data_IF_041136856793
#
_entry.id   IF_041136856793
#
_cell.length_a   1.000
_cell.length_b   1.000
_cell.length_c   1.000
_cell.angle_alpha   90.00
_cell.angle_beta   90.00
_cell.angle_gamma   90.00
#
_symmetry.space_group_name_H-M   'P 1'
#
loop_
_entity.id
_entity.type
_entity.pdbx_description
1 polymer ?
#
# COMPACT_ATOMS: atom_id res chain seq x y z
N UNK A 1 -36.90 26.39 -67.17
CA UNK A 1 -37.15 24.82 -66.45
C UNK A 1 -36.99 25.79 -64.99
N UNK A 2 -37.81 26.28 -64.22
CA UNK A 2 -37.82 27.09 -63.29
C UNK A 2 -37.74 26.01 -62.21
N UNK A 3 -36.68 25.50 -61.64
CA UNK A 3 -36.91 24.73 -60.07
C UNK A 3 -37.27 25.79 -59.20
N UNK A 4 -38.72 25.71 -59.02
CA UNK A 4 -39.60 26.10 -57.76
C UNK A 4 -39.10 25.62 -56.53
N UNK A 5 -37.84 26.18 -56.09
CA UNK A 5 -37.53 25.46 -54.84
C UNK A 5 -38.15 25.68 -53.53
N UNK A 6 -38.60 24.41 -52.70
CA UNK A 6 -39.94 24.74 -51.57
C UNK A 6 -38.78 25.17 -50.59
N UNK A 7 -38.59 26.65 -50.15
CA UNK A 7 -38.05 27.03 -49.76
C UNK A 7 -38.20 26.39 -47.93
N UNK A 8 -39.43 26.72 -48.08
CA UNK A 8 -40.20 26.29 -46.77
C UNK A 8 -39.87 24.88 -46.08
N UNK A 9 -39.84 23.85 -47.23
CA UNK A 9 -39.12 22.58 -46.71
C UNK A 9 -37.88 22.41 -45.67
N UNK A 10 -36.88 23.52 -47.05
CA UNK A 10 -35.94 23.48 -46.85
C UNK A 10 -35.16 23.83 -45.29
N UNK A 11 -36.19 24.81 -44.85
CA UNK A 11 -36.17 26.04 -43.37
C UNK A 11 -36.54 24.61 -42.41
N UNK A 12 -37.62 23.82 -43.07
CA UNK A 12 -38.49 22.92 -42.02
C UNK A 12 -37.38 21.84 -41.81
N UNK A 13 -36.72 21.16 -42.86
CA UNK A 13 -35.53 20.30 -42.60
C UNK A 13 -34.38 20.68 -41.76
N UNK A 14 -34.13 22.43 -41.84
CA UNK A 14 -33.21 22.72 -41.31
C UNK A 14 -33.18 22.63 -40.08
N UNK A 15 -34.33 22.92 -39.43
CA UNK A 15 -34.82 23.28 -37.73
C UNK A 15 -35.37 21.87 -37.51
N UNK A 16 -35.13 20.89 -38.20
CA UNK A 16 -35.23 19.46 -37.54
C UNK A 16 -34.30 18.81 -37.36
N UNK A 17 -32.95 18.75 -38.10
CA UNK A 17 -31.32 18.27 -37.74
C UNK A 17 -30.93 19.68 -36.61
N UNK A 18 -31.25 20.73 -36.74
CA UNK A 18 -30.93 21.42 -35.67
C UNK A 18 -31.13 21.31 -34.51
N UNK A 19 -32.58 20.92 -34.25
CA UNK A 19 -32.83 20.32 -32.73
C UNK A 19 -32.82 18.58 -32.44
N UNK A 20 -32.30 17.84 -33.86
CA UNK A 20 -32.16 16.74 -33.53
C UNK A 20 -30.80 16.83 -32.89
N UNK A 21 -29.33 17.97 -33.60
CA UNK A 21 -28.42 17.58 -33.18
C UNK A 21 -28.46 18.57 -31.62
N UNK A 22 -29.07 19.42 -31.04
CA UNK A 22 -28.91 19.85 -29.62
C UNK A 22 -29.53 18.87 -28.87
N UNK A 23 -30.68 17.97 -29.46
CA UNK A 23 -30.90 17.13 -28.56
C UNK A 23 -30.07 16.11 -28.28
N UNK A 24 -29.53 15.84 -29.01
CA UNK A 24 -28.49 14.39 -29.48
C UNK A 24 -27.06 15.59 -28.62
N UNK A 25 -26.81 16.48 -28.89
CA UNK A 25 -25.73 17.37 -27.34
C UNK A 25 -25.56 17.17 -26.01
N UNK A 26 -27.43 17.11 -25.83
CA UNK A 26 -27.75 16.87 -24.33
C UNK A 26 -27.63 15.88 -23.96
N UNK A 27 -28.47 14.50 -24.70
CA UNK A 27 -27.93 13.84 -24.58
C UNK A 27 -26.79 13.11 -24.04
N UNK A 28 -25.87 13.04 -25.10
CA UNK A 28 -24.51 13.25 -25.37
C UNK A 28 -23.53 13.62 -23.64
N UNK A 29 -24.12 14.81 -23.50
CA UNK A 29 -23.51 15.37 -22.16
C UNK A 29 -24.13 14.77 -20.63
N UNK A 30 -25.53 14.11 -20.67
CA UNK A 30 -25.54 13.61 -20.03
C UNK A 30 -25.38 12.47 -19.61
N UNK A 31 -24.45 11.45 -20.69
CA UNK A 31 -23.81 10.32 -20.88
C UNK A 31 -22.90 10.22 -19.74
N UNK A 32 -22.37 11.44 -20.57
CA UNK A 32 -20.74 11.74 -19.80
C UNK A 32 -20.60 12.44 -18.26
N UNK A 33 -21.56 12.72 -17.80
CA UNK A 33 -21.65 13.17 -16.32
C UNK A 33 -22.59 12.20 -15.48
N UNK A 34 -22.22 11.04 -15.94
CA UNK A 34 -22.76 9.87 -15.18
C UNK A 34 -22.09 9.44 -13.82
N UNK A 35 -20.42 9.63 -14.24
CA UNK A 35 -19.83 9.70 -13.16
C UNK A 35 -19.48 10.55 -12.17
N UNK A 36 -20.19 9.98 -10.72
CA UNK A 36 -20.29 10.82 -9.62
C UNK A 36 -18.96 10.34 -9.13
N UNK A 37 -17.71 11.61 -9.25
CA UNK A 37 -16.36 11.27 -8.23
C UNK A 37 -16.53 12.17 -6.70
N UNK A 38 -16.20 10.66 -5.93
CA UNK A 38 -15.97 11.43 -4.49
C UNK A 38 -14.05 11.95 -4.39
N UNK A 39 -13.90 12.89 -3.85
CA UNK A 39 -12.58 13.30 -3.61
C UNK A 39 -12.17 12.91 -2.18
N UNK A 40 -10.76 12.32 -1.95
CA UNK A 40 -10.24 12.15 -0.64
C UNK A 40 -8.88 12.72 0.06
N UNK A 41 -8.83 12.99 0.55
CA UNK A 41 -7.18 13.15 0.44
C UNK A 41 -6.33 12.32 1.30
N UNK A 42 -4.91 11.58 1.11
CA UNK A 42 -4.48 10.86 1.18
C UNK A 42 -2.92 11.71 2.04
N UNK A 43 -2.51 11.33 3.16
CA UNK A 43 -0.98 12.23 3.80
C UNK A 43 -0.23 11.17 3.77
N UNK A 44 0.47 11.26 3.13
CA UNK A 44 2.07 10.41 3.59
C UNK A 44 3.09 10.76 3.94
N UNK A 45 3.89 9.94 5.41
CA UNK A 45 4.94 10.77 6.08
C UNK A 45 6.60 9.70 5.35
N UNK A 46 5.99 9.26 4.14
CA UNK A 46 6.97 8.10 3.09
C UNK A 46 7.48 9.36 2.10
N UNK A 47 8.57 9.35 1.39
CA UNK A 47 8.83 9.54 -0.55
C UNK A 47 8.10 8.76 -0.92
N UNK A 48 7.36 10.25 -2.06
CA UNK A 48 6.06 9.34 -3.02
C UNK A 48 6.93 9.02 -4.34
N UNK A 49 7.40 8.72 -4.22
CA UNK A 49 8.98 8.30 -5.89
C UNK A 49 7.76 7.64 -6.28
N UNK A 50 7.97 8.24 -7.90
CA UNK A 50 7.48 7.60 -8.89
C UNK A 50 5.61 7.98 -8.81
N UNK A 51 5.22 8.55 -8.29
CA UNK A 51 3.77 8.28 -7.85
C UNK A 51 3.90 10.08 -8.22
N UNK A 52 2.56 10.38 -9.71
CA UNK A 52 1.98 11.49 -10.21
C UNK A 52 1.22 11.60 -10.27
N UNK A 53 0.69 13.54 -10.56
CA UNK A 53 -0.73 13.14 -10.73
C UNK A 53 -1.45 12.47 -12.60
N UNK A 54 -2.68 12.22 -12.10
CA UNK A 54 -3.08 11.13 -13.36
C UNK A 54 -2.56 9.68 -13.07
N UNK A 55 -1.65 8.81 -11.67
CA UNK A 55 -1.51 7.96 -11.74
C UNK A 55 -2.76 6.82 -10.78
N UNK A 56 -3.13 5.50 -11.29
CA UNK A 56 -4.23 5.13 -10.79
C UNK A 56 -4.09 4.88 -9.54
N UNK A 57 -5.39 5.10 -8.71
CA UNK A 57 -5.76 4.84 -7.35
C UNK A 57 -6.66 3.28 -7.61
N UNK A 58 -6.01 2.49 -7.16
CA UNK A 58 -6.94 0.60 -7.13
C UNK A 58 -7.65 0.66 -5.61
N UNK A 59 -8.48 -0.16 -5.57
CA UNK A 59 -9.02 -0.36 -4.03
C UNK A 59 -9.00 -2.06 -4.23
N UNK A 60 -8.44 -3.17 -2.96
CA UNK A 60 -8.09 -4.31 -3.97
C UNK A 60 -7.93 -4.79 -4.85
N UNK A 61 -7.17 -3.93 -5.57
CA UNK A 61 -6.37 -4.36 -7.38
C UNK A 61 -7.46 -3.93 -8.29
N UNK A 62 -8.20 -3.14 -7.99
CA UNK A 62 -9.51 -3.00 -9.61
C UNK A 62 -9.25 -1.30 -8.81
N UNK A 63 -9.08 -0.88 -10.56
CA UNK A 63 -8.74 0.72 -10.35
C UNK A 63 -10.46 1.46 -10.26
N UNK A 64 -10.39 2.24 -9.25
CA UNK A 64 -11.35 3.30 -9.10
C UNK A 64 -11.11 4.52 -9.25
N UNK A 65 -10.35 5.18 -9.60
CA UNK A 65 -9.89 6.56 -9.46
C UNK A 65 -8.41 6.98 -10.23
N UNK A 66 -8.43 8.26 -9.49
CA UNK A 66 -6.67 8.70 -10.13
C UNK A 66 -6.71 10.40 -8.69
N UNK A 67 -5.07 10.40 -9.15
CA UNK A 67 -4.30 11.23 -8.35
C UNK A 67 -4.80 12.62 -8.87
N UNK A 68 -5.55 13.43 -8.68
CA UNK A 68 -6.06 14.77 -9.18
C UNK A 68 -4.74 16.01 -8.71
N UNK A 69 -4.13 15.77 -7.48
CA UNK A 69 -3.26 16.94 -7.39
C UNK A 69 -2.25 16.18 -6.12
N UNK A 70 -0.85 15.99 -6.48
CA UNK A 70 0.00 16.36 -5.39
C UNK A 70 0.84 17.41 -4.73
N UNK A 71 0.86 17.87 -3.64
CA UNK A 71 1.57 18.61 -2.89
C UNK A 71 2.21 18.46 -1.62
N UNK A 72 2.92 19.01 -1.24
CA UNK A 72 3.63 19.01 0.22
C UNK A 72 2.92 19.45 1.12
N UNK A 73 2.56 19.07 2.50
CA UNK A 73 1.92 19.51 3.55
C UNK A 73 2.51 20.79 4.50
N UNK A 74 1.72 21.95 3.75
CA UNK A 74 1.85 23.37 4.51
C UNK A 74 3.31 23.72 5.69
N UNK A 75 2.74 22.86 6.77
CA UNK A 75 3.12 22.64 8.19
C UNK A 75 3.92 21.78 8.05
N UNK A 76 4.41 21.08 7.38
CA UNK A 76 5.34 19.66 7.40
C UNK A 76 5.70 19.50 5.56
N UNK A 77 7.03 19.99 5.36
CA UNK A 77 7.40 19.21 3.96
C UNK A 77 7.64 18.00 3.81
N UNK A 78 7.89 17.77 5.14
CA UNK A 78 8.26 15.89 4.85
C UNK A 78 6.98 15.16 4.76
N UNK A 79 5.94 16.00 4.65
CA UNK A 79 4.68 15.04 4.43
C UNK A 79 4.03 15.54 3.29
N UNK A 80 3.51 14.45 2.35
CA UNK A 80 2.78 14.72 1.00
C UNK A 80 1.11 14.34 1.02
N UNK A 81 0.70 15.57 0.36
CA UNK A 81 -0.85 15.37 0.82
C UNK A 81 -0.93 14.63 -0.63
N UNK A 82 -1.64 14.18 -1.09
CA UNK A 82 -2.22 13.36 -2.39
C UNK A 82 -3.75 13.66 -2.24
N UNK A 83 -3.82 14.31 -3.28
CA UNK A 83 -5.91 14.68 -3.26
C UNK A 83 -6.14 13.47 -4.26
N UNK A 84 -7.13 12.79 -4.25
CA UNK A 84 -7.21 11.64 -4.98
C UNK A 84 -9.04 11.85 -5.31
N UNK A 85 -9.57 11.65 -6.55
CA UNK A 85 -11.07 11.18 -7.20
C UNK A 85 -11.19 10.27 -7.13
N UNK A 86 -12.34 9.70 -6.68
CA UNK A 86 -12.63 8.11 -6.15
C UNK A 86 -14.13 8.07 -7.30
N UNK A 87 -14.30 6.81 -7.69
CA UNK A 87 -15.87 6.45 -8.21
C UNK A 87 -16.82 6.63 -7.15
N UNK A 88 -17.73 7.13 -7.23
CA UNK A 88 -18.75 7.48 -5.98
C UNK A 88 -19.26 5.71 -5.69
N UNK A 89 -19.59 5.03 -6.32
CA UNK A 89 -20.22 3.46 -5.99
C UNK A 89 -18.93 3.03 -5.05
N UNK A 90 -17.52 3.10 -4.94
CA UNK A 90 -16.51 2.65 -4.12
C UNK A 90 -16.93 2.61 -2.71
N UNK A 91 -16.97 1.64 -1.86
CA UNK A 91 -17.26 2.02 -0.35
C UNK A 91 -16.12 2.03 0.30
N UNK A 92 -15.43 3.65 0.01
CA UNK A 92 -14.59 4.09 1.01
C UNK A 92 -15.29 4.13 2.59
N UNK A 93 -14.60 3.50 3.12
CA UNK A 93 -15.06 3.45 4.97
C UNK A 93 -13.66 4.45 5.66
N UNK A 94 -14.26 4.46 7.18
CA UNK A 94 -13.63 5.36 8.11
C UNK A 94 -11.94 3.64 8.16
N UNK A 95 -12.36 2.94 8.14
CA UNK A 95 -10.83 1.99 8.18
C UNK A 95 -10.33 1.31 6.85
N UNK A 96 -10.85 2.37 6.15
CA UNK A 96 -10.26 2.28 4.87
C UNK A 96 -8.74 3.22 4.63
N UNK A 97 -7.66 2.01 4.50
CA UNK A 97 -5.90 2.63 4.46
C UNK A 97 -5.68 2.29 3.13
N UNK A 98 -5.13 3.59 3.15
CA UNK A 98 -4.32 3.66 1.83
C UNK A 98 -2.77 3.74 1.51
N UNK A 99 -1.88 3.35 1.19
CA UNK A 99 -0.61 2.53 1.01
C UNK A 99 0.43 3.16 -0.47
N UNK A 100 1.25 3.11 -0.63
CA UNK A 100 1.54 3.52 -1.98
C UNK A 100 1.97 1.58 -2.31
N UNK A 101 2.07 1.16 -3.50
CA UNK A 101 2.01 0.04 -4.06
C UNK A 101 2.96 0.43 -5.48
N UNK A 102 3.60 -0.36 -5.66
CA UNK A 102 4.92 -0.43 -7.38
C UNK A 102 3.53 -1.82 -7.89
N UNK A 103 3.15 -1.49 -9.44
CA UNK A 103 2.76 -2.57 -9.94
C UNK A 103 3.36 -3.43 -10.63
N UNK A 104 4.34 -3.09 -10.61
CA UNK A 104 5.81 -4.00 -11.72
C UNK A 104 7.31 -3.43 -11.21
N UNK A 105 8.09 -3.90 -11.36
CA UNK A 105 9.77 -3.61 -10.34
C UNK A 105 9.86 -2.05 -11.39
N UNK A 106 9.29 -2.44 -12.88
CA UNK A 106 9.78 -0.82 -13.42
C UNK A 106 8.33 0.14 -13.60
N UNK A 107 7.65 -0.82 -12.96
CA UNK A 107 6.04 0.27 -13.01
C UNK A 107 6.11 1.59 -12.27
N UNK A 108 5.20 2.28 -12.35
CA UNK A 108 4.53 3.55 -11.68
C UNK A 108 4.01 2.63 -10.50
N UNK A 109 4.91 4.47 -9.48
CA UNK A 109 4.00 3.80 -8.22
C UNK A 109 2.74 4.37 -7.99
N UNK A 110 1.34 3.62 -7.27
CA UNK A 110 0.09 3.89 -7.38
C UNK A 110 -0.02 3.57 -5.76
N UNK A 111 -1.50 4.55 -5.92
CA UNK A 111 -2.51 4.52 -4.62
C UNK A 111 -3.35 3.14 -4.58
N UNK A 112 -3.04 2.32 -3.23
CA UNK A 112 -3.49 1.53 -3.08
C UNK A 112 -4.62 1.57 -2.26
N UNK A 113 -5.55 1.57 -2.51
CA UNK A 113 -6.98 1.22 -1.02
C UNK A 113 -7.02 -0.23 -0.53
N UNK A 114 -7.37 -0.53 0.45
CA UNK A 114 -7.76 -1.86 1.24
C UNK A 114 -8.81 -1.63 2.83
N UNK A 115 -8.90 -2.40 3.13
CA UNK A 115 -10.08 -2.57 4.46
C UNK A 115 -11.59 -2.67 3.65
N UNK A 116 -11.98 -1.71 4.61
CA UNK A 116 -13.63 -1.63 4.65
C UNK A 116 -14.59 -2.61 4.76
N UNK A 117 -14.51 -2.98 6.60
CA UNK A 117 -15.01 -3.94 6.79
C UNK A 117 -16.61 -3.79 6.44
N UNK A 118 -17.48 -4.80 6.58
CA UNK A 118 -19.25 -4.82 6.43
C UNK A 118 -19.63 -3.55 7.14
N UNK A 119 -19.20 -3.55 8.71
CA UNK A 119 -19.95 -2.87 9.60
C UNK A 119 -19.06 -1.72 10.04
N UNK A 120 -17.79 -1.21 9.17
CA UNK A 120 -17.48 0.24 9.08
C UNK A 120 -18.35 1.42 8.34
N UNK A 121 -18.52 2.14 8.98
CA UNK A 121 -19.12 3.51 8.78
C UNK A 121 -18.50 4.01 7.25
N UNK A 122 -19.28 4.63 6.25
CA UNK A 122 -18.54 5.39 5.27
C UNK A 122 -17.58 6.37 5.74
N UNK A 123 -16.61 6.86 5.06
CA UNK A 123 -15.98 7.96 5.44
C UNK A 123 -16.58 8.99 4.55
N UNK A 124 -16.79 9.84 5.68
CA UNK A 124 -17.45 11.33 4.97
C UNK A 124 -16.68 12.21 5.68
N UNK A 125 -16.73 13.48 4.98
CA UNK A 125 -16.23 14.72 5.48
C UNK A 125 -16.80 15.21 6.79
N UNK A 126 -16.21 15.58 8.17
CA UNK A 126 -16.99 16.40 9.08
C UNK A 126 -17.03 17.66 8.53
N UNK A 127 -16.31 18.51 7.72
CA UNK A 127 -16.50 20.02 7.45
C UNK A 127 -16.82 19.54 5.72
N UNK A 128 -17.94 20.47 5.14
CA UNK A 128 -18.30 20.23 3.90
C UNK A 128 -17.55 20.92 2.57
N UNK A 129 -16.44 21.38 3.41
CA UNK A 129 -15.32 22.25 2.65
C UNK A 129 -14.02 21.86 2.57
N UNK A 130 -13.57 20.37 3.19
CA UNK A 130 -12.45 19.53 3.11
C UNK A 130 -12.48 18.23 2.69
N UNK A 131 -11.93 17.63 1.44
CA UNK A 131 -12.49 16.13 1.46
C UNK A 131 -11.54 15.36 2.97
N UNK A 132 -12.54 14.56 3.06
CA UNK A 132 -11.98 13.18 3.86
C UNK A 132 -10.99 12.60 3.95
N UNK A 133 -10.00 12.54 4.99
CA UNK A 133 -8.63 11.87 5.20
C UNK A 133 -8.53 10.29 5.01
N UNK A 134 -8.42 9.56 4.37
CA UNK A 134 -7.75 8.41 4.67
C UNK A 134 -6.31 8.25 4.71
N UNK A 135 -6.77 7.30 5.76
CA UNK A 135 -5.59 6.71 6.72
C UNK A 135 -4.72 6.05 6.06
N UNK A 136 -3.28 6.55 6.05
CA UNK A 136 -1.94 5.35 5.35
C UNK A 136 -1.58 4.42 6.12
N UNK A 137 -1.34 3.71 5.66
CA UNK A 137 -0.45 2.22 6.15
C UNK A 137 1.03 1.69 5.53
N UNK A 138 1.97 1.62 6.09
CA UNK A 138 3.05 1.57 5.80
C UNK A 138 3.46 0.64 4.59
N UNK A 139 4.40 1.40 3.75
CA UNK A 139 4.49 0.70 2.23
C UNK A 139 5.01 -0.52 2.26
N UNK A 140 4.99 -1.47 1.21
CA UNK A 140 5.74 -2.76 1.54
C UNK A 140 7.06 -2.48 1.80
N UNK A 141 7.61 -1.31 0.90
CA UNK A 141 9.19 -0.90 1.27
C UNK A 141 9.48 -0.74 2.59
N UNK A 142 8.15 0.17 3.33
CA UNK A 142 8.71 0.78 4.77
C UNK A 142 8.78 -0.48 5.58
N UNK A 143 7.68 -1.52 5.74
CA UNK A 143 8.02 -2.46 6.00
C UNK A 143 9.37 -3.49 5.96
N UNK A 144 10.00 -3.78 4.58
CA UNK A 144 10.89 -4.48 4.53
C UNK A 144 12.19 -3.71 5.59
N UNK A 145 12.51 -2.48 5.50
CA UNK A 145 13.26 -1.63 5.80
C UNK A 145 12.96 -1.86 7.49
N UNK A 146 11.62 -1.88 8.05
CA UNK A 146 11.82 -1.80 9.85
C UNK A 146 12.20 -3.23 10.20
N UNK A 147 11.79 -4.10 9.02
CA UNK A 147 12.24 -5.46 9.34
C UNK A 147 13.45 -5.55 9.54
N UNK A 148 13.96 -5.48 8.49
CA UNK A 148 15.34 -5.38 8.20
C UNK A 148 16.39 -4.73 9.68
N UNK A 149 15.91 -3.59 9.83
CA UNK A 149 16.49 -3.44 11.34
C UNK A 149 16.40 -3.87 12.50
N UNK A 150 15.17 -4.07 12.43
CA UNK A 150 14.37 -5.37 13.80
C UNK A 150 15.21 -6.73 13.73
N UNK A 151 16.04 -7.09 13.00
CA UNK A 151 16.97 -7.96 12.63
C UNK A 151 17.96 -7.42 13.40
N UNK A 152 18.77 -6.64 12.53
CA UNK A 152 19.58 -6.47 13.16
C UNK A 152 20.26 -6.47 14.54
N UNK A 153 18.86 -5.07 14.95
CA UNK A 153 18.75 -4.95 16.45
C UNK A 153 18.72 -5.94 17.44
N UNK A 154 18.15 -7.17 17.00
CA UNK A 154 18.07 -9.07 17.34
C UNK A 154 19.36 -9.16 17.48
N UNK A 155 20.38 -8.90 16.48
CA UNK A 155 21.62 -9.76 15.90
C UNK A 155 22.65 -9.05 16.77
N UNK A 156 22.49 -8.12 17.24
CA UNK A 156 23.72 -7.16 18.21
C UNK A 156 23.28 -7.40 19.61
N UNK A 157 21.87 -7.49 19.54
CA UNK A 157 21.58 -8.38 21.40
C UNK A 157 22.02 -10.18 21.76
N UNK A 158 21.76 -10.87 20.48
CA UNK A 158 22.24 -12.29 20.53
C UNK A 158 24.13 -12.29 20.67
N UNK A 159 24.62 -11.23 19.64
CA UNK A 159 25.87 -11.20 19.31
C UNK A 159 26.71 -10.43 20.80
N UNK A 160 25.82 -9.64 21.86
CA UNK A 160 26.35 -8.88 22.93
C UNK A 160 27.78 -9.32 23.37
N UNK A 161 28.50 -8.59 23.53
CA UNK A 161 29.47 -9.76 24.54
C UNK A 161 29.47 -10.12 25.93
N UNK A 162 28.33 -10.18 26.21
CA UNK A 162 27.78 -10.89 27.26
C UNK A 162 26.94 -12.19 26.88
N UNK A 163 26.38 -12.63 25.83
CA UNK A 163 25.68 -13.53 25.22
C UNK A 163 26.92 -14.34 24.63
N UNK A 164 28.15 -13.58 23.86
CA UNK A 164 29.19 -14.44 23.31
C UNK A 164 30.07 -14.76 24.75
N UNK A 165 30.54 -14.33 26.05
CA UNK A 165 30.93 -15.21 27.00
C UNK A 165 29.92 -16.05 27.94
N UNK A 166 28.83 -16.03 27.84
CA UNK A 166 28.09 -16.87 28.11
C UNK A 166 28.15 -18.04 27.41
N UNK A 167 27.96 -17.76 25.79
CA UNK A 167 28.08 -18.93 25.01
C UNK A 167 29.60 -20.02 25.00
N UNK A 168 30.41 -18.91 25.29
CA UNK A 168 32.16 -19.61 25.46
C UNK A 168 32.02 -20.38 26.86
N UNK A 169 31.47 -20.01 28.17
CA UNK A 169 31.08 -20.43 29.50
C UNK A 169 30.85 -21.74 29.37
N UNK A 170 29.24 -21.86 28.60
CA UNK A 170 28.98 -23.05 28.40
C UNK A 170 29.64 -24.38 28.09
N UNK A 171 30.05 -23.38 26.78
CA UNK A 171 31.18 -24.77 25.72
C UNK A 171 32.23 -25.38 26.48
N UNK A 172 32.75 -24.20 26.99
CA UNK A 172 33.84 -25.07 28.19
C UNK A 172 33.61 -25.56 29.46
N UNK A 173 32.46 -25.00 30.11
CA UNK A 173 31.40 -26.23 30.63
C UNK A 173 31.40 -27.86 30.23
N UNK A 174 31.04 -27.72 29.13
CA UNK A 174 30.66 -29.07 28.16
C UNK A 174 31.70 -29.53 28.18
N UNK A 175 32.79 -28.74 27.33
CA UNK A 175 34.23 -29.42 26.96
C UNK A 175 35.11 -29.93 28.13
N UNK A 176 34.71 -29.60 29.60
CA UNK A 176 34.96 -30.15 30.69
C UNK A 176 34.68 -31.44 31.23
N UNK A 177 33.00 -31.49 31.22
CA UNK A 177 32.20 -32.72 31.62
C UNK A 177 32.79 -33.72 30.57
N UNK A 178 32.68 -33.83 29.46
CA UNK A 178 32.82 -34.72 28.61
C UNK A 178 34.33 -35.24 28.51
N UNK A 179 35.63 -34.10 29.04
CA UNK A 179 37.10 -34.33 29.50
C UNK A 179 36.71 -35.34 30.46
N UNK A 180 35.68 -34.93 31.32
CA UNK A 180 35.72 -35.92 32.57
C UNK A 180 35.45 -37.03 32.68
N UNK A 181 34.28 -36.87 31.66
CA UNK A 181 33.53 -38.67 31.35
C UNK A 181 34.71 -39.52 30.65
N UNK A 182 35.50 -39.06 29.85
CA UNK A 182 36.58 -39.79 28.76
C UNK A 182 37.74 -40.08 29.94
N UNK A 183 38.07 -39.63 30.60
CA UNK A 183 38.67 -40.05 31.77
C UNK A 183 38.35 -40.66 32.70
N UNK A 184 37.01 -41.12 33.52
CA UNK A 184 36.10 -41.75 33.80
C UNK A 184 36.12 -43.33 33.21
N UNK A 185 36.16 -42.86 31.98
CA UNK A 185 35.72 -44.08 30.87
C UNK A 185 36.88 -45.26 30.96
N UNK A 186 38.23 -44.47 31.04
CA UNK A 186 39.69 -44.98 30.82
C UNK A 186 40.03 -45.65 31.78
N UNK A 187 39.28 -45.05 33.27
CA UNK A 187 39.86 -45.32 34.95
C UNK A 187 38.76 -46.68 34.86
N UNK A 188 37.98 -46.69 34.52
CA UNK A 188 37.11 -48.20 33.99
C UNK A 188 37.21 -49.35 33.59
N UNK A 189 37.85 -48.93 32.53
CA UNK A 189 38.70 -49.87 31.55
C UNK A 189 40.16 -50.47 32.43
N UNK A 190 40.88 -49.65 32.94
CA UNK A 190 41.89 -50.11 33.65
C UNK A 190 41.87 -50.48 35.21
N UNK A 191 40.52 -50.41 36.12
CA UNK A 191 40.11 -51.08 36.91
C UNK A 191 39.61 -52.67 36.12
N UNK A 192 38.40 -52.54 34.92
CA UNK A 192 38.43 -53.74 34.71
C UNK A 192 39.75 -54.88 34.37
N UNK A 193 40.58 -54.11 33.62
CA UNK A 193 41.90 -55.09 33.28
C UNK A 193 42.59 -55.70 34.44
N UNK A 194 42.58 -54.40 35.45
CA UNK A 194 43.80 -55.00 36.54
C UNK A 194 42.75 -56.09 37.22
N UNK A 195 41.31 -56.14 37.34
CA UNK A 195 40.60 -57.23 38.24
C UNK A 195 40.50 -58.94 37.05
N UNK A 196 40.59 -58.67 35.83
CA UNK A 196 40.90 -59.76 34.75
C UNK A 196 42.49 -60.60 35.15
N UNK A 197 43.64 -59.69 35.88
CA UNK A 197 44.95 -60.47 35.80
C UNK A 197 45.29 -60.81 37.59
N UNK A 198 44.03 -61.04 38.57
CA UNK A 198 43.79 -60.98 39.68
C UNK A 198 43.44 -62.87 39.69
#
# INVERSE_FOLDING_TARGET
METRANYVLIGAFTLIIASALLLFGLWAAKYSSERTWQEYQVVFREAVTGLSVGSPVQYNGIAVGSITKLSLAPNDPRQVIARIRVESYTPVKTDTRAKLAITSLTGPTIIQLSGGTPQAPALTSVDSREAPVIQTAPSALQNITDTANRIVERLDQVLSDDNVAHIAATLENLDRISGTLASKDQGMEALLLSARDA
#
